data_IF_388339144543
#
_entry.id   IF_388339144543
#
_cell.length_a   1.000
_cell.length_b   1.000
_cell.length_c   1.000
_cell.angle_alpha   90.00
_cell.angle_beta   90.00
_cell.angle_gamma   90.00
#
_symmetry.space_group_name_H-M   'P 1'
#
loop_
_entity.id
_entity.type
_entity.pdbx_description
1 polymer ?
#
# COMPACT_ATOMS: atom_id res chain seq x y z
N UNK A 1 -11.24 -25.66 -34.15
CA UNK A 1 -10.92 -24.36 -35.19
C UNK A 1 -10.14 -23.61 -34.20
N UNK A 2 -10.95 -23.19 -32.48
CA UNK A 2 -10.01 -22.29 -31.82
C UNK A 2 -8.61 -22.57 -31.24
N UNK A 3 -8.23 -23.83 -31.32
CA UNK A 3 -6.92 -24.56 -30.66
C UNK A 3 -5.91 -24.66 -32.18
N UNK A 4 -6.13 -24.17 -32.91
CA UNK A 4 -5.35 -23.67 -34.18
C UNK A 4 -5.01 -21.97 -34.33
N UNK A 5 -5.58 -21.52 -33.73
CA UNK A 5 -5.43 -19.93 -33.89
C UNK A 5 -4.29 -19.52 -32.14
N UNK A 6 -4.25 -20.74 -31.35
CA UNK A 6 -3.75 -20.21 -30.32
C UNK A 6 -1.55 -20.10 -30.20
N UNK A 7 -1.46 -20.67 -31.13
CA UNK A 7 0.08 -20.75 -31.04
C UNK A 7 0.30 -19.15 -31.37
N UNK A 8 -0.14 -18.78 -33.13
CA UNK A 8 0.37 -17.68 -33.30
C UNK A 8 -0.19 -16.37 -32.80
N UNK A 9 -1.52 -16.29 -31.98
CA UNK A 9 -1.91 -15.41 -30.86
C UNK A 9 -0.60 -15.02 -29.82
N UNK A 10 -0.07 -16.42 -29.17
CA UNK A 10 0.65 -16.46 -28.45
C UNK A 10 2.14 -15.81 -28.89
N UNK A 11 2.41 -16.17 -30.13
CA UNK A 11 3.42 -15.38 -30.59
C UNK A 11 2.91 -13.88 -30.78
N UNK A 12 1.97 -13.50 -31.49
CA UNK A 12 1.91 -11.96 -31.66
C UNK A 12 1.95 -11.35 -30.13
N UNK A 13 1.03 -11.62 -29.22
CA UNK A 13 1.29 -11.29 -28.06
C UNK A 13 2.71 -10.97 -27.53
N UNK A 14 3.97 -12.23 -27.56
CA UNK A 14 4.93 -12.03 -26.83
C UNK A 14 5.65 -10.83 -27.63
N UNK A 15 5.90 -11.03 -28.83
CA UNK A 15 6.57 -9.97 -29.84
C UNK A 15 5.66 -8.62 -29.94
N UNK A 16 4.87 -7.94 -29.28
CA UNK A 16 3.98 -7.08 -28.83
C UNK A 16 3.36 -6.98 -27.45
N UNK A 17 4.10 -7.58 -26.44
CA UNK A 17 4.01 -7.37 -25.04
C UNK A 17 4.58 -6.46 -24.35
N UNK A 18 5.38 -5.45 -25.17
CA UNK A 18 6.15 -4.41 -24.64
C UNK A 18 5.10 -3.26 -24.94
N UNK A 19 5.00 -3.57 -25.91
CA UNK A 19 3.71 -2.37 -26.97
C UNK A 19 2.61 -2.46 -25.90
N UNK A 20 1.93 -2.86 -25.76
CA UNK A 20 0.53 -3.65 -25.23
C UNK A 20 0.70 -3.40 -23.97
N UNK A 21 1.86 -3.45 -23.44
CA UNK A 21 1.97 -2.87 -21.82
C UNK A 21 1.96 -0.95 -21.28
N UNK A 22 2.53 -0.50 -22.48
CA UNK A 22 2.98 0.61 -22.65
C UNK A 22 1.52 1.52 -22.38
N UNK A 23 0.36 1.25 -24.00
CA UNK A 23 -0.39 1.32 -24.82
C UNK A 23 -1.27 1.18 -23.29
N UNK A 24 -1.21 0.33 -22.84
CA UNK A 24 -2.34 0.23 -21.42
C UNK A 24 -2.25 1.17 -20.48
N UNK A 25 -0.65 1.38 -20.40
CA UNK A 25 -0.38 2.55 -19.21
C UNK A 25 -0.68 3.47 -20.06
N UNK A 26 -0.32 4.13 -20.75
CA UNK A 26 -0.73 5.28 -21.44
C UNK A 26 -2.44 5.45 -21.61
N UNK A 27 -3.27 4.31 -21.81
CA UNK A 27 -4.71 4.51 -22.43
C UNK A 27 -5.18 4.49 -20.50
N UNK A 28 -4.48 4.07 -19.38
CA UNK A 28 -5.08 4.19 -18.06
C UNK A 28 -4.73 5.51 -17.31
N UNK A 29 -3.83 6.55 -18.16
CA UNK A 29 -3.08 7.63 -17.83
C UNK A 29 -3.86 8.97 -18.25
N UNK A 30 -4.61 8.36 -20.20
CA UNK A 30 -5.51 9.05 -20.63
C UNK A 30 -6.89 9.65 -19.94
N UNK A 31 -7.42 8.08 -19.56
CA UNK A 31 -8.38 7.93 -19.01
C UNK A 31 -8.67 8.10 -17.69
N UNK A 32 -7.74 8.25 -16.57
CA UNK A 32 -7.93 9.06 -15.25
C UNK A 32 -7.47 10.88 -15.40
N UNK A 33 -6.66 10.89 -16.48
CA UNK A 33 -6.92 12.57 -16.41
C UNK A 33 -8.49 12.88 -17.31
N UNK A 34 -8.55 12.38 -17.99
CA UNK A 34 -9.67 12.44 -19.05
C UNK A 34 -11.26 12.32 -17.50
N UNK A 35 -10.63 11.40 -16.68
CA UNK A 35 -12.27 11.70 -15.80
C UNK A 35 -11.97 12.69 -15.20
N UNK A 36 -10.75 13.35 -14.33
CA UNK A 36 -10.54 14.62 -13.49
C UNK A 36 -11.07 15.68 -14.29
N UNK A 37 -10.70 15.53 -15.33
CA UNK A 37 -11.11 16.76 -16.21
C UNK A 37 -12.47 16.73 -16.27
N UNK A 38 -12.95 15.58 -16.23
CA UNK A 38 -14.59 15.54 -16.79
C UNK A 38 -15.50 16.05 -15.00
N UNK A 39 -14.74 15.62 -14.52
CA UNK A 39 -15.08 16.10 -13.03
C UNK A 39 -15.08 17.77 -12.33
N UNK A 40 -14.00 17.76 -13.01
CA UNK A 40 -13.86 19.48 -12.96
C UNK A 40 -15.06 20.23 -13.88
N UNK A 41 -15.50 19.59 -15.28
CA UNK A 41 -16.18 20.06 -15.92
C UNK A 41 -17.50 20.20 -15.32
N UNK A 42 -18.01 18.97 -14.79
CA UNK A 42 -18.64 19.09 -14.50
C UNK A 42 -19.69 19.47 -13.07
N UNK A 43 -18.80 19.70 -12.11
CA UNK A 43 -19.02 20.35 -11.33
C UNK A 43 -19.05 22.31 -11.64
N UNK A 44 -19.13 22.29 -12.70
CA UNK A 44 -19.67 23.90 -13.21
C UNK A 44 -18.00 24.82 -12.33
N UNK A 45 -17.71 25.60 -12.97
CA UNK A 45 -16.99 26.61 -12.88
C UNK A 45 -17.37 27.50 -11.77
N UNK A 46 -17.87 26.82 -10.90
CA UNK A 46 -18.51 27.39 -9.70
C UNK A 46 -17.41 27.19 -8.83
N UNK A 47 -16.45 27.40 -9.19
CA UNK A 47 -15.15 27.68 -8.18
C UNK A 47 -14.70 29.04 -7.74
N UNK A 48 -15.07 28.98 -6.61
CA UNK A 48 -14.65 30.33 -6.21
C UNK A 48 -14.00 30.58 -5.80
N UNK A 49 -12.90 30.96 -6.65
CA UNK A 49 -11.63 31.97 -6.50
C UNK A 49 -11.42 32.57 -5.08
N UNK A 50 -12.39 33.00 -4.96
CA UNK A 50 -12.41 33.86 -3.72
C UNK A 50 -12.25 32.97 -2.33
N UNK A 51 -12.61 31.87 -2.19
CA UNK A 51 -12.57 30.91 -1.06
C UNK A 51 -11.28 30.30 -1.52
N UNK A 52 -10.43 30.17 -2.13
CA UNK A 52 -9.28 29.75 -2.27
C UNK A 52 -8.36 30.70 -2.40
N UNK A 53 -8.37 31.87 -1.51
CA UNK A 53 -6.87 32.68 -0.97
C UNK A 53 -6.26 31.55 0.10
N UNK A 54 -4.98 31.04 -1.07
CA UNK A 54 -4.02 30.21 -0.48
C UNK A 54 -3.60 30.30 0.65
N UNK A 55 -4.16 29.65 1.91
CA UNK A 55 -3.21 30.07 3.31
C UNK A 55 -2.17 29.25 3.19
N UNK A 56 -0.87 30.14 3.16
CA UNK A 56 0.43 29.40 3.17
C UNK A 56 0.90 28.79 4.58
N UNK A 57 -0.01 28.91 5.84
CA UNK A 57 0.36 28.31 6.93
C UNK A 57 -0.55 27.28 6.91
N UNK A 58 -1.25 26.69 6.35
CA UNK A 58 -2.39 25.59 6.62
C UNK A 58 -1.80 24.38 5.05
N UNK A 59 -1.08 25.18 4.40
CA UNK A 59 -0.15 24.63 3.14
C UNK A 59 1.20 23.63 3.98
N UNK A 60 1.38 24.70 4.48
CA UNK A 60 3.16 24.62 5.57
C UNK A 60 2.68 23.22 6.43
N UNK A 61 1.64 23.59 7.22
CA UNK A 61 1.02 22.61 8.18
C UNK A 61 0.48 21.09 7.23
N UNK A 62 -0.10 21.12 6.36
CA UNK A 62 -0.46 19.96 5.83
C UNK A 62 0.83 19.05 5.02
N UNK A 63 1.96 20.06 4.32
CA UNK A 63 3.46 19.28 4.07
C UNK A 63 3.84 18.65 5.18
N UNK A 64 3.96 19.60 6.63
CA UNK A 64 4.84 18.67 7.63
C UNK A 64 3.99 17.90 8.32
N UNK A 65 2.70 17.45 8.63
CA UNK A 65 2.34 16.34 9.02
C UNK A 65 2.05 15.01 7.73
N UNK A 66 2.33 15.70 6.11
CA UNK A 66 2.17 14.58 5.74
C UNK A 66 3.61 14.04 5.53
N UNK A 67 4.70 15.09 5.27
CA UNK A 67 6.32 14.59 5.62
C UNK A 67 6.58 13.73 7.02
N UNK A 68 5.97 13.68 8.14
CA UNK A 68 5.80 13.18 9.40
C UNK A 68 4.99 11.74 9.32
N UNK A 69 4.26 11.55 8.46
CA UNK A 69 3.18 10.58 8.28
C UNK A 69 4.25 9.34 7.19
N UNK A 70 4.69 10.23 5.98
CA UNK A 70 5.83 9.14 5.25
C UNK A 70 6.89 8.91 6.21
N UNK A 71 7.57 10.00 6.68
CA UNK A 71 8.43 9.11 7.85
C UNK A 71 8.01 7.79 8.83
N UNK A 72 7.06 7.66 9.21
CA UNK A 72 6.44 6.86 10.11
C UNK A 72 6.06 5.55 9.09
N UNK A 73 5.84 5.98 8.16
CA UNK A 73 4.95 4.87 7.21
C UNK A 73 6.36 4.29 6.53
N UNK A 74 7.34 4.96 6.06
CA UNK A 74 9.10 4.48 5.95
C UNK A 74 9.56 3.40 7.01
N UNK A 75 9.56 3.74 8.34
CA UNK A 75 10.30 3.29 9.38
C UNK A 75 9.24 1.99 9.74
N UNK A 76 7.91 1.56 9.89
CA UNK A 76 6.64 0.88 9.62
C UNK A 76 7.24 -0.33 8.35
N UNK A 77 7.33 0.40 7.43
CA UNK A 77 8.03 -0.54 5.98
C UNK A 77 9.36 -1.30 6.64
N UNK A 78 10.42 -0.45 6.85
CA UNK A 78 11.65 -0.86 7.10
C UNK A 78 11.66 -1.77 8.42
N UNK A 79 10.89 -1.77 9.50
CA UNK A 79 10.14 -2.41 10.35
C UNK A 79 10.11 -3.78 10.11
N UNK A 80 8.92 -3.68 9.11
CA UNK A 80 8.56 -5.19 8.45
C UNK A 80 9.49 -6.10 7.82
N UNK A 81 9.93 -5.22 7.09
CA UNK A 81 11.16 -5.86 6.04
C UNK A 81 12.11 -6.56 7.07
N UNK A 82 12.59 -5.74 8.36
CA UNK A 82 13.31 -6.05 9.18
C UNK A 82 13.05 -7.42 9.69
N UNK A 83 11.74 -7.49 9.98
CA UNK A 83 10.95 -8.77 11.01
C UNK A 83 10.99 -10.10 9.89
N UNK A 84 10.80 -9.38 8.59
CA UNK A 84 10.61 -10.73 7.28
C UNK A 84 11.72 -11.49 6.65
N UNK A 85 12.88 -10.09 6.37
CA UNK A 85 14.07 -10.34 6.25
C UNK A 85 15.57 -9.85 7.04
N UNK A 86 16.01 -11.45 7.80
CA UNK A 86 17.26 -11.63 8.48
C UNK A 86 18.11 -10.70 8.91
N UNK A 87 18.40 -9.52 7.59
CA UNK A 87 19.33 -8.19 7.35
C UNK A 87 18.69 -7.59 6.99
N UNK A 88 18.10 -6.55 7.29
CA UNK A 88 17.24 -5.65 6.26
C UNK A 88 18.20 -3.69 7.00
N UNK A 89 18.95 -3.31 5.72
CA UNK A 89 19.31 -2.13 5.96
C UNK A 89 18.40 -0.97 5.79
N UNK A 90 17.92 -0.86 7.35
CA UNK A 90 16.54 0.13 7.54
C UNK A 90 16.36 1.35 6.60
N UNK A 91 17.76 2.10 6.01
CA UNK A 91 17.93 3.06 5.04
C UNK A 91 17.62 2.62 3.52
N UNK A 92 18.24 1.79 2.88
CA UNK A 92 17.44 1.23 1.66
C UNK A 92 16.20 1.18 1.67
N UNK A 93 15.74 0.22 3.11
CA UNK A 93 14.01 -0.38 3.23
C UNK A 93 13.41 1.46 2.87
N UNK A 94 13.82 2.26 3.57
CA UNK A 94 12.96 3.44 3.33
C UNK A 94 13.09 4.08 2.58
N UNK A 95 13.86 4.17 1.71
CA UNK A 95 14.48 4.88 0.69
C UNK A 95 13.14 4.04 -0.47
N UNK A 96 13.06 2.79 -0.62
CA UNK A 96 12.79 2.43 -1.66
C UNK A 96 11.24 2.59 -0.81
N UNK A 97 10.99 2.25 -0.18
CA UNK A 97 9.26 2.58 0.26
C UNK A 97 9.39 4.50 -0.24
N UNK A 98 10.06 5.42 -0.15
CA UNK A 98 9.80 6.65 -0.29
C UNK A 98 9.59 6.58 -2.27
N UNK A 99 10.49 5.91 -2.69
CA UNK A 99 10.35 5.87 -3.87
C UNK A 99 8.97 5.24 -4.83
N UNK A 100 8.28 4.19 -3.98
CA UNK A 100 6.72 3.61 -4.09
C UNK A 100 5.88 3.70 -3.70
N UNK A 101 6.33 5.05 -2.73
CA UNK A 101 4.74 5.65 -2.41
C UNK A 101 4.29 6.88 -3.56
N UNK A 102 5.39 7.02 -4.21
CA UNK A 102 5.00 8.04 -5.49
C UNK A 102 4.01 7.29 -6.45
N UNK A 103 4.32 5.62 -6.42
CA UNK A 103 3.83 5.13 -7.82
C UNK A 103 1.94 4.61 -7.15
N UNK A 104 1.93 4.96 -5.99
CA UNK A 104 0.63 4.42 -4.53
C UNK A 104 -0.56 5.42 -5.68
N UNK A 105 -0.20 6.39 -6.37
CA UNK A 105 -1.34 7.18 -7.05
C UNK A 105 -1.44 7.14 -7.82
N UNK A 106 -0.71 5.80 -8.54
CA UNK A 106 -1.27 5.24 -9.68
C UNK A 106 -2.29 4.63 -9.68
N UNK A 107 -3.70 4.36 -10.45
CA UNK A 107 -4.91 3.63 -10.44
C UNK A 107 -4.36 1.90 -10.05
N UNK A 108 -3.22 1.69 -10.58
CA UNK A 108 -2.48 0.14 -10.30
C UNK A 108 -2.10 0.33 -9.08
N UNK A 109 -2.72 -0.22 -8.29
CA UNK A 109 -2.34 -1.38 -6.86
C UNK A 109 -1.04 -2.53 -6.80
N UNK A 110 -1.26 -2.67 -8.43
CA UNK A 110 0.06 -4.03 -8.56
C UNK A 110 1.25 -3.51 -8.78
N UNK A 111 1.58 -2.48 -9.71
CA UNK A 111 2.46 -1.27 -9.69
C UNK A 111 3.26 -1.14 -8.67
N UNK A 112 2.96 -0.67 -7.40
CA UNK A 112 3.33 -0.43 -6.18
C UNK A 112 4.40 -1.58 -5.60
N UNK A 113 3.55 -2.62 -5.88
CA UNK A 113 3.99 -4.14 -5.62
C UNK A 113 4.89 -4.45 -6.45
N UNK A 114 4.84 -4.57 -7.38
CA UNK A 114 6.01 -4.78 -8.44
C UNK A 114 6.84 -3.66 -8.63
N UNK A 115 7.07 -2.48 -8.45
CA UNK A 115 7.94 -1.92 -7.97
C UNK A 115 8.97 -1.96 -6.77
N UNK A 116 8.49 -2.48 -5.79
CA UNK A 116 8.76 -2.97 -4.33
C UNK A 116 9.56 -4.22 -4.58
N UNK A 117 9.02 -4.73 -5.42
CA UNK A 117 9.68 -6.47 -5.57
C UNK A 117 11.03 -6.13 -6.54
N UNK A 118 10.47 -5.22 -7.46
CA UNK A 118 11.73 -5.44 -8.53
C UNK A 118 12.94 -4.40 -7.90
N UNK A 119 12.68 -3.51 -7.13
CA UNK A 119 13.71 -2.48 -6.06
C UNK A 119 14.04 -3.38 -5.39
N UNK A 120 13.75 -4.28 -4.27
CA UNK A 120 14.26 -4.92 -3.45
C UNK A 120 15.23 -6.43 -4.48
N UNK A 121 14.66 -6.69 -5.24
CA UNK A 121 15.25 -7.62 -6.10
C UNK A 121 16.82 -7.01 -6.97
N UNK A 122 16.87 -6.05 -7.06
CA UNK A 122 18.25 -5.12 -7.24
C UNK A 122 18.92 -4.86 -6.06
N UNK A 123 18.61 -4.90 -5.03
CA UNK A 123 19.53 -4.58 -3.52
C UNK A 123 19.37 -6.16 -3.57
N UNK A 124 19.28 -7.23 -3.94
CA UNK A 124 19.97 -8.41 -3.53
C UNK A 124 18.87 -9.57 -2.85
N UNK A 125 17.61 -8.84 -2.96
CA UNK A 125 16.77 -9.32 -1.38
C UNK A 125 15.50 -10.18 -2.41
N UNK A 126 15.20 -11.49 -1.79
CA UNK A 126 14.15 -12.33 -2.52
C UNK A 126 12.87 -11.23 -2.72
N UNK A 127 12.29 -12.12 -3.74
CA UNK A 127 11.15 -11.70 -4.42
C UNK A 127 9.61 -12.20 -3.42
N UNK A 128 9.99 -13.13 -3.16
CA UNK A 128 8.79 -13.93 -1.85
C UNK A 128 8.92 -13.39 -0.55
N UNK A 129 9.87 -12.56 -0.20
CA UNK A 129 10.12 -12.07 1.36
C UNK A 129 9.40 -10.61 0.73
N UNK A 130 9.85 -9.89 0.02
CA UNK A 130 9.34 -8.48 -0.47
C UNK A 130 8.16 -8.76 -0.08
N UNK A 131 7.61 -9.67 -1.45
CA UNK A 131 5.85 -9.75 -1.49
C UNK A 131 5.00 -9.84 -0.20
N UNK A 132 5.79 -11.30 0.73
CA UNK A 132 5.40 -11.11 1.96
C UNK A 132 5.11 -9.88 3.01
N UNK A 133 6.20 -9.89 3.06
CA UNK A 133 6.62 -8.21 3.89
C UNK A 133 5.12 -7.20 2.82
N UNK A 134 5.06 -6.77 1.60
CA UNK A 134 3.76 -6.13 0.94
C UNK A 134 2.46 -6.80 1.97
N UNK A 135 2.03 -7.56 1.69
CA UNK A 135 1.09 -8.60 2.53
C UNK A 135 0.74 -7.99 4.11
N UNK A 136 2.21 -8.25 4.71
CA UNK A 136 1.57 -7.69 6.04
C UNK A 136 1.49 -6.72 6.47
N UNK A 137 2.24 -5.63 5.36
CA UNK A 137 1.96 -3.91 5.55
C UNK A 137 0.57 -3.90 5.00
N UNK A 138 -0.13 -4.51 4.40
CA UNK A 138 -1.87 -4.14 4.00
C UNK A 138 -2.47 -4.97 4.64
N UNK A 139 -2.42 -5.50 5.31
CA UNK A 139 -2.99 -6.31 6.66
C UNK A 139 -2.75 -5.11 8.03
N UNK A 140 -1.37 -4.54 7.94
CA UNK A 140 -1.31 -3.62 9.08
C UNK A 140 -2.33 -2.29 8.79
N UNK A 141 -2.02 -1.87 7.84
CA UNK A 141 -2.57 -0.64 7.35
C UNK A 141 -4.35 -1.08 7.70
N UNK A 142 -4.66 -2.05 6.95
CA UNK A 142 -6.28 -2.72 7.02
C UNK A 142 -6.63 -2.48 8.72
N UNK A 143 -5.82 -2.85 9.20
CA UNK A 143 -6.26 -3.07 10.98
C UNK A 143 -6.02 -1.81 11.76
N UNK A 144 -5.17 -0.72 10.61
CA UNK A 144 -5.27 0.58 11.30
C UNK A 144 -6.14 1.52 10.85
N UNK A 145 -6.31 1.22 9.55
CA UNK A 145 -7.66 2.44 8.39
C UNK A 145 -8.76 1.86 9.89
N UNK A 146 -9.69 0.42 10.20
CA UNK A 146 -10.56 0.17 10.52
C UNK A 146 -10.40 0.85 12.37
N UNK A 147 -9.39 0.51 13.24
CA UNK A 147 -9.65 1.53 14.34
C UNK A 147 -9.50 2.67 14.02
N UNK A 148 -8.98 3.53 13.05
CA UNK A 148 -9.11 5.34 12.57
C UNK A 148 -10.28 4.98 12.26
N UNK A 149 -10.96 4.76 11.43
CA UNK A 149 -12.64 4.92 10.97
C UNK A 149 -13.17 4.75 12.62
N UNK A 150 -13.44 3.41 13.32
CA UNK A 150 -14.44 3.72 14.20
C UNK A 150 -13.93 4.42 16.12
N UNK A 151 -12.49 5.03 15.33
CA UNK A 151 -12.28 6.42 16.18
C UNK A 151 -13.04 7.49 15.74
N UNK A 152 -12.62 7.92 14.82
CA UNK A 152 -12.86 8.95 14.00
C UNK A 152 -14.83 9.19 14.15
N UNK A 153 -15.11 8.27 13.77
CA UNK A 153 -16.86 7.98 13.60
C UNK A 153 -17.50 8.23 15.33
N UNK A 154 -17.02 7.90 16.26
CA UNK A 154 -17.31 7.83 17.69
C UNK A 154 -16.74 9.14 17.94
N UNK A 155 -15.55 9.80 17.93
CA UNK A 155 -15.16 11.33 18.25
C UNK A 155 -16.39 12.25 17.60
N UNK A 156 -16.75 12.46 16.44
CA UNK A 156 -17.30 13.08 15.53
C UNK A 156 -18.44 12.81 15.60
N UNK A 157 -19.51 11.88 15.74
CA UNK A 157 -20.61 11.45 15.68
C UNK A 157 -20.92 11.30 14.30
N UNK A 158 -20.14 11.33 13.60
CA UNK A 158 -20.48 11.04 11.97
C UNK A 158 -20.97 9.31 11.70
N UNK A 159 -22.22 9.50 11.12
CA UNK A 159 -23.02 8.23 11.14
C UNK A 159 -22.52 7.11 9.98
N UNK A 160 -22.12 6.41 10.32
CA UNK A 160 -21.19 5.27 10.39
C UNK A 160 -21.71 4.30 8.67
N UNK A 161 -21.10 5.01 7.49
CA UNK A 161 -21.18 4.73 6.34
C UNK A 161 -21.35 2.96 5.85
N UNK A 162 -20.51 2.36 6.99
CA UNK A 162 -20.34 1.07 7.12
C UNK A 162 -20.76 0.55 8.57
N UNK A 163 -21.65 -0.31 8.56
CA UNK A 163 -21.92 -1.28 9.75
C UNK A 163 -21.07 -1.31 10.95
N UNK A 164 -20.67 -1.07 12.21
CA UNK A 164 -19.61 -1.49 12.81
C UNK A 164 -19.42 -2.58 13.41
N UNK A 165 -20.83 -3.80 12.92
CA UNK A 165 -19.87 -4.94 13.23
C UNK A 165 -19.33 -5.47 11.93
N UNK A 166 -18.80 -5.28 10.91
CA UNK A 166 -18.41 -5.45 9.75
C UNK A 166 -16.77 -4.77 10.13
N UNK A 167 -16.53 -3.91 10.67
CA UNK A 167 -15.73 -3.16 10.73
C UNK A 167 -14.86 -4.35 12.05
N UNK A 168 -15.73 -4.46 13.02
CA UNK A 168 -15.01 -5.21 14.25
C UNK A 168 -14.71 -6.62 13.47
N UNK A 169 -15.59 -7.14 12.95
CA UNK A 169 -15.05 -8.53 11.91
C UNK A 169 -13.81 -8.35 11.06
N UNK A 170 -13.26 -7.62 10.46
CA UNK A 170 -12.58 -6.87 9.75
C UNK A 170 -11.31 -6.70 10.79
N UNK A 171 -11.27 -6.04 12.29
CA UNK A 171 -10.18 -6.46 13.39
C UNK A 171 -10.32 -7.71 13.55
N UNK A 172 -11.23 -8.14 13.94
CA UNK A 172 -10.47 -9.71 14.98
C UNK A 172 -9.91 -10.48 13.09
N UNK A 173 -10.88 -10.90 12.12
CA UNK A 173 -10.02 -11.65 11.65
C UNK A 173 -8.41 -10.78 11.38
N UNK A 174 -8.15 -9.33 11.29
CA UNK A 174 -6.93 -9.40 10.31
C UNK A 174 -5.73 -9.47 11.92
N UNK A 175 -6.34 -8.86 13.20
CA UNK A 175 -5.18 -9.62 14.24
C UNK A 175 -4.89 -11.10 13.80
N UNK A 176 -6.06 -11.68 14.18
CA UNK A 176 -5.84 -13.28 13.95
C UNK A 176 -4.99 -13.96 13.14
N UNK A 177 -5.51 -13.33 11.32
CA UNK A 177 -4.45 -13.85 10.72
C UNK A 177 -2.99 -12.92 10.64
N UNK A 178 -2.71 -11.93 11.96
CA UNK A 178 -1.44 -11.37 11.90
C UNK A 178 -1.04 -12.17 13.27
N UNK A 179 -1.35 -12.57 13.87
CA UNK A 179 -1.16 -13.56 15.30
C UNK A 179 -0.08 -14.11 14.59
N UNK A 180 1.38 -14.58 15.74
CA UNK A 180 2.34 -14.93 15.50
C UNK A 180 2.36 -16.51 15.18
N UNK A 181 1.46 -17.02 15.50
CA UNK A 181 1.25 -18.88 15.03
C UNK A 181 0.24 -18.88 13.67
N UNK A 182 -0.45 -18.08 13.76
CA UNK A 182 -1.19 -18.40 12.16
C UNK A 182 -0.49 -17.45 10.83
N UNK A 183 0.23 -16.45 11.71
CA UNK A 183 1.23 -15.92 10.35
C UNK A 183 2.64 -17.04 10.23
N UNK A 184 2.99 -17.73 10.90
CA UNK A 184 3.70 -18.63 10.67
C UNK A 184 3.65 -19.94 9.98
N UNK A 185 2.37 -19.90 9.58
CA UNK A 185 1.88 -21.09 9.16
C UNK A 185 1.39 -21.09 7.95
N UNK A 186 0.87 -19.11 7.56
CA UNK A 186 0.64 -19.20 6.30
C UNK A 186 1.36 -18.30 5.14
N UNK A 187 2.93 -18.30 5.84
CA UNK A 187 4.07 -18.04 5.13
C UNK A 187 4.42 -19.11 4.90
N UNK A 188 4.87 -20.14 5.78
CA UNK A 188 5.20 -21.37 5.30
C UNK A 188 4.57 -21.69 3.90
N UNK A 189 3.21 -21.70 3.34
CA UNK A 189 2.93 -21.92 2.56
C UNK A 189 3.06 -21.55 1.09
N UNK A 190 4.05 -20.15 1.35
CA UNK A 190 4.08 -19.53 0.17
C UNK A 190 5.42 -20.07 -0.67
N UNK A 191 5.41 -20.46 -1.96
CA UNK A 191 6.74 -21.18 -2.20
C UNK A 191 7.82 -20.41 -2.34
N UNK A 192 9.04 -21.27 -1.96
CA UNK A 192 10.08 -20.38 -2.63
C UNK A 192 10.59 -20.00 -0.34
N UNK A 193 9.65 -19.68 0.31
CA UNK A 193 9.74 -19.48 1.56
C UNK A 193 11.19 -20.25 2.25
N UNK A 194 10.96 -21.32 2.14
CA UNK A 194 11.98 -22.44 2.94
C UNK A 194 13.29 -22.25 2.54
N UNK A 195 13.70 -21.64 1.69
CA UNK A 195 15.02 -21.52 1.12
C UNK A 195 15.65 -20.21 1.87
N UNK A 196 14.84 -19.41 2.46
CA UNK A 196 15.01 -18.67 3.39
C UNK A 196 14.86 -19.27 5.14
N UNK A 197 15.72 -19.27 5.58
CA UNK A 197 15.57 -19.06 6.91
C UNK A 197 14.93 -17.93 7.41
N UNK A 198 14.16 -18.26 8.63
CA UNK A 198 13.01 -17.09 8.62
C UNK A 198 14.32 -16.67 10.11
N UNK A 199 14.68 -15.24 10.41
CA UNK A 199 15.12 -15.16 11.20
C UNK A 199 13.74 -15.26 12.32
N UNK A 200 13.94 -16.01 13.65
CA UNK A 200 13.24 -16.41 14.81
C UNK A 200 12.81 -14.78 15.98
N UNK A 201 13.14 -13.72 15.03
CA UNK A 201 13.04 -12.50 15.58
C UNK A 201 11.65 -12.41 15.07
N UNK A 202 10.82 -12.81 16.15
CA UNK A 202 9.42 -13.21 16.37
C UNK A 202 8.31 -11.71 15.66
N UNK A 203 7.95 -11.83 15.25
CA UNK A 203 6.60 -10.66 15.03
C UNK A 203 5.67 -10.95 16.30
N UNK A 204 6.74 -10.43 17.60
CA UNK A 204 5.93 -10.46 18.58
C UNK A 204 4.66 -9.54 18.74
N UNK A 205 3.86 -9.97 19.43
CA UNK A 205 2.52 -9.18 19.45
C UNK A 205 2.83 -7.50 20.05
N UNK A 206 3.51 -7.38 20.81
CA UNK A 206 4.00 -5.89 20.86
C UNK A 206 4.82 -5.33 19.53
N UNK A 207 5.70 -5.72 18.84
CA UNK A 207 5.75 -5.36 17.35
C UNK A 207 4.72 -5.26 17.17
N UNK A 208 3.64 -5.80 16.73
CA UNK A 208 2.21 -5.71 16.03
C UNK A 208 1.40 -4.61 16.21
N UNK A 209 1.34 -4.43 17.67
CA UNK A 209 0.62 -3.20 17.82
C UNK A 209 1.80 -1.95 17.86
N UNK A 210 2.73 -2.14 18.04
CA UNK A 210 3.70 -0.77 17.36
C UNK A 210 3.68 -1.02 16.11
N UNK A 211 3.97 -2.08 15.43
CA UNK A 211 3.20 -1.45 13.35
C UNK A 211 1.75 -0.86 13.47
N UNK A 212 1.18 -1.30 13.97
CA UNK A 212 -0.59 -1.01 13.99
C UNK A 212 -0.57 0.92 14.92
N UNK A 213 -0.46 1.32 15.62
CA UNK A 213 0.16 2.28 15.96
C UNK A 213 0.32 3.31 15.04
N UNK A 214 1.95 2.70 14.58
CA UNK A 214 2.55 4.00 13.52
C UNK A 214 1.74 4.22 12.38
N UNK A 215 1.15 2.63 11.89
CA UNK A 215 0.12 3.18 10.42
C UNK A 215 -1.15 4.20 10.96
N UNK A 216 -1.57 3.79 12.47
CA UNK A 216 -2.57 4.53 12.81
C UNK A 216 -2.25 5.98 12.59
N UNK A 217 -1.25 6.21 13.49
CA UNK A 217 -0.55 7.81 13.53
C UNK A 217 -0.08 8.36 11.85
N UNK A 218 0.22 7.15 10.76
CA UNK A 218 0.47 7.77 9.49
C UNK A 218 -0.61 8.04 9.07
N UNK A 219 -1.62 7.18 9.27
CA UNK A 219 -3.10 7.39 8.18
C UNK A 219 -3.67 8.91 8.55
N UNK A 220 -3.66 9.20 10.22
CA UNK A 220 -4.53 10.26 10.57
C UNK A 220 -3.61 11.57 10.62
N UNK A 221 -2.56 11.37 10.61
CA UNK A 221 -1.26 12.70 9.98
C UNK A 221 -1.37 12.91 8.37
N UNK A 222 -1.55 11.68 7.81
CA UNK A 222 -1.69 11.55 6.26
C UNK A 222 -3.36 12.10 5.62
N UNK A 223 -4.09 12.11 6.73
CA UNK A 223 -5.81 12.40 5.71
C UNK A 223 -5.91 14.21 6.30
N UNK A 224 -5.15 14.83 6.84
CA UNK A 224 -5.42 15.87 7.47
C UNK A 224 -4.66 17.23 6.44
#
# INVERSE_FOLDING_TARGET
MLQFLWPSLRQFLTKHQQLIRKSIGYGTVLLALGFYAWQIYSQGFEFDWNAYRLNWYFLVGVLILHAVGLVYGSLGWALIMEGVAQRSDLFKSAKIYFLTVITRNLPILALSIISRVALHEEAGRGKTITFVAVLVERLIITIASALAYLIVSYLFGIEAIVPAYYVIAVLVVGLVIISPPIFKRLIAKVPGYDDYQPSTQDFSIQRIFFLVSMYLLAMVLGSL
#
